data_IF_897953647110
#
_entry.id   IF_897953647110
#
_cell.length_a   1.000
_cell.length_b   1.000
_cell.length_c   1.000
_cell.angle_alpha   90.00
_cell.angle_beta   90.00
_cell.angle_gamma   90.00
#
_symmetry.space_group_name_H-M   'P 1'
#
loop_
_entity.id
_entity.type
_entity.pdbx_description
1 polymer ?
#
# COMPACT_ATOMS: atom_id res chain seq x y z
N UNK A 1 -10.10 -3.79 -2.36
CA UNK A 1 -8.85 -3.20 -1.83
C UNK A 1 -7.83 -4.29 -1.50
N UNK A 2 -7.64 -5.29 -0.69
CA UNK A 2 -6.50 -5.87 0.04
C UNK A 2 -5.92 -6.70 -1.19
N UNK A 3 -6.74 -7.23 -2.11
CA UNK A 3 -6.02 -8.35 -3.56
C UNK A 3 -5.55 -7.23 -4.92
N UNK A 4 -6.69 -5.90 -4.42
CA UNK A 4 -5.35 -4.94 -5.44
C UNK A 4 -4.30 -4.77 -4.63
N UNK A 5 -4.05 -4.41 -3.50
CA UNK A 5 -2.47 -4.56 -2.99
C UNK A 5 -1.44 -5.29 -2.88
N UNK A 6 -2.37 -6.76 -2.81
CA UNK A 6 -1.33 -7.70 -2.78
C UNK A 6 -0.91 -7.95 -4.25
N UNK A 7 -1.47 -7.70 -5.13
CA UNK A 7 -1.09 -8.28 -6.62
C UNK A 7 -0.87 -7.31 -7.33
N UNK A 8 -0.50 -5.85 -6.74
CA UNK A 8 0.73 -4.49 -7.33
C UNK A 8 1.31 -4.38 -6.24
N UNK A 9 1.46 -4.87 -5.00
CA UNK A 9 3.37 -4.95 -4.49
C UNK A 9 3.57 -6.13 -5.09
N UNK A 10 3.45 -7.16 -5.14
CA UNK A 10 4.29 -8.46 -6.01
C UNK A 10 4.54 -7.90 -7.14
N UNK A 11 4.81 -6.45 -7.56
CA UNK A 11 5.11 -6.21 -8.87
C UNK A 11 6.39 -5.70 -8.93
N UNK A 12 7.13 -5.90 -9.93
CA UNK A 12 8.48 -5.68 -9.74
C UNK A 12 8.67 -3.78 -10.43
N UNK A 13 8.73 -3.00 -9.26
CA UNK A 13 8.32 -1.56 -9.69
C UNK A 13 9.92 -1.31 -9.60
N UNK A 14 10.10 -0.12 -11.04
CA UNK A 14 11.58 0.34 -11.30
C UNK A 14 11.63 1.17 -10.40
N UNK A 15 10.51 2.42 -10.29
CA UNK A 15 10.68 3.47 -9.33
C UNK A 15 9.52 2.82 -7.69
N UNK A 16 10.05 2.83 -6.60
CA UNK A 16 9.46 2.58 -5.18
C UNK A 16 9.03 3.85 -5.13
N UNK A 17 9.43 5.07 -5.14
CA UNK A 17 8.66 6.07 -4.54
C UNK A 17 7.27 6.30 -5.36
N UNK A 18 6.57 6.07 -7.04
CA UNK A 18 5.97 5.92 -7.62
C UNK A 18 5.07 5.12 -7.29
N UNK A 19 5.33 4.26 -5.76
CA UNK A 19 3.91 3.23 -5.44
C UNK A 19 2.68 3.94 -5.34
N UNK A 20 2.35 5.00 -4.43
CA UNK A 20 1.56 5.31 -3.91
C UNK A 20 1.18 6.36 -5.34
N UNK A 21 1.87 7.10 -6.41
CA UNK A 21 1.17 7.83 -7.06
C UNK A 21 0.57 6.88 -8.22
N UNK A 22 0.95 5.46 -8.58
CA UNK A 22 0.68 4.08 -9.07
C UNK A 22 -0.90 3.82 -9.07
N UNK A 23 -1.43 4.00 -7.82
CA UNK A 23 -2.61 4.10 -6.94
C UNK A 23 -3.40 4.99 -6.56
N UNK A 24 -3.22 6.44 -7.21
CA UNK A 24 -4.03 7.48 -6.53
C UNK A 24 -5.24 7.76 -7.96
N UNK A 25 -5.20 7.47 -8.62
CA UNK A 25 -5.67 7.09 -9.97
C UNK A 25 -7.13 5.91 -9.34
N UNK A 26 -6.90 5.22 -8.68
CA UNK A 26 -7.51 4.07 -8.53
C UNK A 26 -8.51 4.68 -7.33
N UNK A 27 -7.66 4.86 -6.70
CA UNK A 27 -8.22 5.51 -5.02
C UNK A 27 -9.16 6.92 -5.24
N UNK A 28 -8.69 7.89 -6.23
CA UNK A 28 -9.74 8.70 -6.74
C UNK A 28 -11.15 8.30 -6.99
N UNK A 29 -11.27 7.11 -7.93
CA UNK A 29 -12.47 6.85 -8.16
C UNK A 29 -12.79 6.25 -7.47
N UNK A 30 -12.51 5.20 -6.56
CA UNK A 30 -13.32 4.73 -5.44
C UNK A 30 -13.67 5.33 -4.19
N UNK A 31 -12.55 6.45 -3.81
CA UNK A 31 -13.43 7.50 -2.90
C UNK A 31 -14.37 8.07 -2.96
N UNK A 32 -14.84 8.07 -4.09
CA UNK A 32 -16.01 9.02 -4.95
C UNK A 32 -17.10 7.73 -4.43
N UNK A 33 -16.73 6.39 -5.11
CA UNK A 33 -17.64 5.31 -4.98
C UNK A 33 -17.95 4.94 -3.55
N UNK A 34 -17.12 4.53 -2.28
CA UNK A 34 -17.08 4.21 -1.22
C UNK A 34 -17.51 5.16 -0.20
N UNK A 35 -17.38 6.25 -0.47
CA UNK A 35 -17.71 7.53 0.33
C UNK A 35 -17.10 7.27 1.68
N UNK A 36 -15.55 7.11 1.19
CA UNK A 36 -14.15 6.89 2.64
C UNK A 36 -13.10 7.44 1.99
N UNK A 37 -12.29 7.90 3.61
CA UNK A 37 -11.09 8.56 3.17
C UNK A 37 -10.27 7.18 2.97
N UNK A 38 -9.22 7.67 1.92
CA UNK A 38 -8.07 7.00 1.78
C UNK A 38 -6.83 7.66 2.44
N UNK A 39 -5.64 6.89 3.48
CA UNK A 39 -5.28 7.13 3.91
C UNK A 39 -3.92 6.60 3.67
N UNK A 40 -2.63 7.30 3.27
CA UNK A 40 -1.68 6.56 2.91
C UNK A 40 -1.56 5.07 2.02
N UNK A 41 -2.59 4.71 1.38
CA UNK A 41 -2.93 3.57 0.45
C UNK A 41 -3.50 2.67 1.68
N UNK A 42 -4.15 3.05 2.29
CA UNK A 42 -5.63 2.37 3.06
C UNK A 42 -6.57 3.03 3.07
N UNK A 43 -7.92 2.49 3.34
CA UNK A 43 -9.16 3.31 3.89
C UNK A 43 -10.00 2.90 5.21
N UNK A 44 -10.08 4.27 5.74
CA UNK A 44 -10.48 4.54 7.09
C UNK A 44 -11.49 3.79 7.51
N UNK A 45 -12.40 3.15 7.13
CA UNK A 45 -13.56 2.51 7.39
C UNK A 45 -13.09 1.10 7.39
N UNK A 46 -12.20 0.66 6.65
CA UNK A 46 -11.66 -0.99 7.37
C UNK A 46 -9.80 -0.45 7.75
N UNK A 47 -9.65 0.33 8.34
CA UNK A 47 -8.29 0.59 8.96
C UNK A 47 -7.75 -0.50 9.43
N UNK A 48 -7.94 -0.86 10.63
CA UNK A 48 -7.91 -1.88 11.50
C UNK A 48 -7.21 -3.39 10.57
N UNK A 49 -8.39 -3.58 9.55
CA UNK A 49 -8.13 -4.84 9.04
C UNK A 49 -7.03 -4.58 7.91
N UNK A 50 -6.56 -3.53 7.64
CA UNK A 50 -5.90 -2.93 6.63
C UNK A 50 -4.12 -3.24 7.22
N UNK A 51 -4.48 -2.60 8.91
CA UNK A 51 -2.78 -2.20 9.42
C UNK A 51 -3.03 -3.79 9.53
N UNK A 52 -2.91 -4.89 9.97
CA UNK A 52 -2.78 -6.43 9.94
C UNK A 52 -1.77 -6.99 8.28
N UNK A 53 -1.36 -6.06 8.21
CA UNK A 53 -0.59 -6.16 6.69
C UNK A 53 0.63 -7.05 6.95
N UNK A 54 1.53 -7.84 6.24
CA UNK A 54 2.72 -8.39 6.42
C UNK A 54 3.45 -8.19 4.90
N UNK A 55 4.60 -8.27 5.53
CA UNK A 55 5.83 -8.82 3.82
C UNK A 55 5.75 -10.49 3.96
N UNK A 56 5.14 -10.80 3.15
CA UNK A 56 5.39 -12.33 2.67
C UNK A 56 6.65 -13.27 3.14
N UNK A 57 7.60 -12.63 2.07
CA UNK A 57 9.09 -12.40 2.17
C UNK A 57 9.79 -11.20 2.08
N UNK A 58 9.94 -11.17 3.20
CA UNK A 58 10.97 -9.79 4.13
C UNK A 58 12.54 -10.05 3.23
N UNK A 59 12.73 -9.04 2.72
CA UNK A 59 14.34 -8.85 2.00
C UNK A 59 14.81 -7.95 3.39
N UNK A 60 16.51 -8.51 3.35
CA UNK A 60 17.71 -7.87 4.22
C UNK A 60 17.59 -6.72 4.27
N UNK A 61 16.87 -5.48 3.50
CA UNK A 61 16.98 -4.43 3.58
C UNK A 61 15.78 -3.41 3.57
N UNK A 62 15.14 -3.11 4.36
CA UNK A 62 13.97 -2.55 4.91
C UNK A 62 14.65 -0.98 5.43
N UNK A 63 15.66 -0.76 5.15
CA UNK A 63 16.19 0.94 5.41
C UNK A 63 16.20 1.72 3.87
N UNK A 64 14.97 2.35 3.63
CA UNK A 64 15.24 3.19 2.56
C UNK A 64 14.60 4.93 2.87
N UNK A 65 14.94 5.90 2.12
CA UNK A 65 14.56 6.74 2.19
C UNK A 65 13.24 6.89 2.89
N UNK A 66 12.39 7.68 3.82
CA UNK A 66 11.19 8.04 3.88
C UNK A 66 10.48 8.18 2.35
N UNK A 67 9.56 6.70 2.78
CA UNK A 67 8.50 7.29 1.13
C UNK A 67 6.83 6.63 1.71
N UNK A 68 6.68 6.92 3.18
CA UNK A 68 5.33 6.40 3.27
C UNK A 68 5.20 5.96 5.05
N UNK A 69 4.45 6.59 5.69
CA UNK A 69 4.31 6.86 7.12
C UNK A 69 4.37 5.14 7.50
N UNK A 70 5.17 4.72 8.35
CA UNK A 70 5.60 3.48 8.86
C UNK A 70 5.12 2.25 8.98
N UNK A 71 3.27 2.81 9.33
CA UNK A 71 2.05 1.57 9.31
C UNK A 71 1.49 1.20 7.83
N UNK A 72 1.91 2.26 6.84
CA UNK A 72 1.59 1.86 5.37
C UNK A 72 2.49 0.53 4.96
N UNK A 73 1.68 0.04 4.43
CA UNK A 73 2.27 -1.20 3.49
C UNK A 73 3.16 -0.48 2.38
N UNK A 74 2.88 0.41 2.14
CA UNK A 74 3.95 1.14 0.88
C UNK A 74 5.03 2.05 1.85
N UNK A 75 5.44 1.66 2.97
CA UNK A 75 6.81 1.75 3.08
C UNK A 75 7.77 1.15 2.91
N UNK A 76 7.68 -0.10 2.97
CA UNK A 76 8.37 -1.50 2.67
C UNK A 76 8.32 -1.88 1.04
N UNK A 77 9.48 -2.46 0.95
CA UNK A 77 9.58 -3.12 -0.50
C UNK A 77 8.82 -4.61 -0.47
N UNK A 78 8.56 -5.41 -1.10
CA UNK A 78 8.58 -6.40 -1.38
C UNK A 78 6.40 -6.82 -1.44
N UNK A 79 5.77 -8.35 -1.47
CA UNK A 79 4.90 -8.50 -1.81
C UNK A 79 4.05 -8.60 -0.36
N UNK A 80 3.48 -7.95 -0.31
CA UNK A 80 2.23 -7.50 0.92
C UNK A 80 1.04 -8.85 1.14
N UNK A 81 0.41 -9.29 1.98
CA UNK A 81 -0.06 -9.68 2.54
C UNK A 81 -0.85 -9.48 3.53
N UNK A 82 -2.16 -9.90 3.74
CA UNK A 82 -2.94 -10.30 4.97
C UNK A 82 -2.89 -11.13 5.85
#
# INVERSE_FOLDING_TARGET
WQLIVRDYSRRNLNCYEDRLHGMAGIAKELKTVWDDEYLAAMWRKVLIYQLGWYLKNPGKNLSDPYRAPSWSWASLEGEVSY
#
